data_IF_107357312310
#
_entry.id   IF_107357312310
#
_cell.length_a   1.000
_cell.length_b   1.000
_cell.length_c   1.000
_cell.angle_alpha   90.00
_cell.angle_beta   90.00
_cell.angle_gamma   90.00
#
_symmetry.space_group_name_H-M   'P 1'
#
loop_
_entity.id
_entity.type
_entity.pdbx_description
1 polymer ?
#
# COMPACT_ATOMS: atom_id res chain seq x y z
N UNK A 1 59.65 19.17 18.33
CA UNK A 1 59.14 20.15 16.77
C UNK A 1 57.69 19.35 17.30
N UNK A 2 56.50 20.44 17.40
CA UNK A 2 55.25 20.28 17.67
C UNK A 2 54.93 20.89 15.97
N UNK A 3 54.65 20.52 15.42
CA UNK A 3 53.82 21.27 13.87
C UNK A 3 52.83 22.04 14.57
N UNK A 4 52.38 23.35 14.67
CA UNK A 4 51.14 23.81 15.04
C UNK A 4 50.13 23.71 13.06
N UNK A 5 49.34 22.62 13.40
CA UNK A 5 48.15 22.13 12.20
C UNK A 5 47.60 23.62 12.28
N UNK A 6 47.00 24.01 10.89
CA UNK A 6 45.89 25.22 11.07
C UNK A 6 44.59 24.86 11.61
N UNK A 7 44.03 25.88 12.00
CA UNK A 7 42.93 25.41 12.90
C UNK A 7 41.95 26.31 12.44
N UNK A 8 41.92 26.85 11.55
CA UNK A 8 41.00 28.22 11.04
C UNK A 8 40.34 27.56 9.73
N UNK A 9 38.90 26.94 9.83
CA UNK A 9 38.47 26.64 8.33
C UNK A 9 37.28 27.42 8.17
N UNK A 10 36.36 27.76 7.34
CA UNK A 10 35.49 28.35 7.06
C UNK A 10 34.46 27.44 5.75
N UNK A 11 33.03 26.64 6.11
CA UNK A 11 32.32 25.98 4.79
C UNK A 11 32.06 27.04 3.90
N UNK A 12 32.28 27.33 3.06
CA UNK A 12 32.05 27.86 1.76
C UNK A 12 30.65 27.40 0.82
N UNK A 13 29.53 27.85 0.51
CA UNK A 13 28.81 26.92 -0.22
C UNK A 13 29.01 27.24 -1.35
N UNK A 14 29.24 25.94 -2.53
CA UNK A 14 29.54 26.26 -3.99
C UNK A 14 28.42 25.84 -4.86
N UNK A 15 27.83 26.80 -5.43
CA UNK A 15 26.40 26.88 -6.65
C UNK A 15 26.96 26.00 -7.96
N UNK A 16 27.93 25.79 -8.21
CA UNK A 16 28.25 24.82 -9.33
C UNK A 16 28.35 23.40 -8.60
N UNK A 17 28.40 23.24 -7.57
CA UNK A 17 28.83 21.93 -7.36
C UNK A 17 27.17 21.27 -6.64
N UNK A 18 26.54 22.48 -5.68
CA UNK A 18 25.77 22.49 -4.75
C UNK A 18 26.25 21.42 -3.67
N UNK A 19 27.21 22.15 -3.04
CA UNK A 19 27.90 21.11 -2.13
C UNK A 19 28.73 22.56 -1.21
N UNK A 20 28.73 22.08 -0.09
CA UNK A 20 29.64 22.57 0.93
C UNK A 20 31.22 22.19 0.97
N UNK A 21 32.22 23.53 1.13
CA UNK A 21 33.42 23.08 0.26
C UNK A 21 34.06 23.88 1.92
N UNK A 22 35.15 22.85 2.25
CA UNK A 22 35.73 23.55 3.45
C UNK A 22 37.26 24.54 2.80
N UNK A 23 37.41 25.44 3.21
CA UNK A 23 38.09 26.57 2.81
C UNK A 23 39.19 26.99 3.90
N UNK A 24 40.55 26.46 3.78
CA UNK A 24 41.21 26.93 5.27
C UNK A 24 41.64 28.52 4.57
N UNK A 25 41.48 29.45 5.73
CA UNK A 25 41.78 31.10 5.54
C UNK A 25 42.98 31.56 6.51
N UNK A 26 44.44 30.42 5.72
CA UNK A 26 45.58 30.83 6.25
C UNK A 26 46.88 30.02 5.66
N UNK A 27 47.69 30.69 4.69
CA UNK A 27 48.70 30.00 4.82
C UNK A 27 50.07 31.68 4.27
N UNK A 28 50.17 32.76 5.42
CA UNK A 28 51.19 33.77 4.95
C UNK A 28 52.60 32.79 4.97
N UNK A 29 53.65 32.87 4.30
CA UNK A 29 54.55 32.60 4.03
C UNK A 29 55.37 33.67 4.21
N UNK A 30 56.27 34.46 4.53
CA UNK A 30 57.03 36.15 4.53
C UNK A 30 57.64 36.40 3.18
N UNK A 31 56.41 37.12 2.82
CA UNK A 31 57.14 37.81 1.62
C UNK A 31 57.12 37.39 0.21
N UNK A 32 56.88 36.26 -0.08
CA UNK A 32 57.17 36.10 -1.30
C UNK A 32 55.96 35.33 -2.38
N UNK A 33 54.87 35.18 -2.95
CA UNK A 33 54.11 34.94 -3.50
C UNK A 33 54.24 33.40 -4.06
N UNK A 34 53.62 32.46 -2.54
CA UNK A 34 53.62 31.14 -2.89
C UNK A 34 51.94 30.69 -3.48
N UNK A 35 52.00 29.96 -4.87
CA UNK A 35 51.19 29.38 -5.54
C UNK A 35 49.94 28.71 -4.44
N UNK A 36 49.15 29.42 -4.32
CA UNK A 36 47.54 28.50 -3.48
C UNK A 36 47.71 27.36 -3.92
N UNK A 37 48.00 26.35 -2.96
CA UNK A 37 47.59 24.98 -2.76
C UNK A 37 46.42 24.86 -2.67
N UNK A 38 45.39 24.99 -3.73
CA UNK A 38 43.66 24.67 -3.14
C UNK A 38 43.87 22.46 -2.45
N UNK A 39 44.07 22.05 -1.62
CA UNK A 39 43.92 21.00 -0.74
C UNK A 39 42.55 20.50 -0.76
N UNK A 40 41.91 20.02 -1.86
CA UNK A 40 41.18 19.33 -2.16
C UNK A 40 40.71 18.22 -0.63
N UNK A 41 40.01 18.61 0.22
CA UNK A 41 40.10 17.47 1.25
C UNK A 41 38.82 17.21 0.70
N UNK A 42 38.06 16.01 0.16
CA UNK A 42 37.03 15.23 -0.29
C UNK A 42 36.59 14.80 1.28
N UNK A 43 36.14 15.93 1.86
CA UNK A 43 34.43 15.32 2.87
C UNK A 43 33.70 14.96 2.38
N UNK A 44 33.57 13.57 3.13
CA UNK A 44 32.37 12.53 2.54
C UNK A 44 31.35 13.41 2.94
N UNK A 45 30.55 14.31 2.73
CA UNK A 45 29.21 14.64 3.20
C UNK A 45 28.18 13.72 2.89
N UNK A 46 27.88 12.71 4.02
CA UNK A 46 26.93 12.18 4.49
C UNK A 46 25.78 13.16 3.92
N UNK A 47 25.10 12.72 2.29
CA UNK A 47 23.75 13.43 2.11
C UNK A 47 22.62 13.06 3.26
N UNK A 48 22.46 14.07 3.80
CA UNK A 48 21.47 14.37 4.75
C UNK A 48 19.71 13.98 3.86
N UNK A 49 19.32 12.82 3.53
CA UNK A 49 18.10 12.78 2.95
C UNK A 49 17.44 14.06 2.60
N UNK A 50 17.75 14.73 1.89
CA UNK A 50 16.76 16.19 1.30
C UNK A 50 15.34 15.58 1.76
N UNK A 51 14.56 15.74 2.22
CA UNK A 51 13.11 15.46 2.71
C UNK A 51 12.57 15.78 2.11
N UNK A 52 11.89 14.97 0.93
CA UNK A 52 10.57 15.07 -0.28
C UNK A 52 9.96 15.87 0.24
N UNK A 53 10.10 16.71 -0.79
CA UNK A 53 9.01 18.05 -0.37
C UNK A 53 7.82 16.82 -0.94
N UNK A 54 6.27 17.38 -0.05
CA UNK A 54 4.92 16.66 -0.30
C UNK A 54 4.58 17.47 -1.57
N UNK A 55 4.38 16.62 -2.74
CA UNK A 55 3.76 16.51 -3.62
C UNK A 55 2.10 16.45 -3.05
N UNK A 56 1.73 18.07 -3.83
CA UNK A 56 0.15 18.16 -3.22
C UNK A 56 -0.45 18.80 -4.48
N UNK A 57 -1.45 17.63 -4.78
CA UNK A 57 -2.35 17.87 -5.98
C UNK A 57 -3.90 18.69 -5.75
N UNK A 58 -3.87 20.04 -5.50
CA UNK A 58 -5.00 20.94 -5.11
C UNK A 58 -6.41 20.79 -5.98
N UNK A 59 -7.65 21.19 -4.65
CA UNK A 59 -8.61 20.97 -5.76
C UNK A 59 -8.68 21.22 -7.22
N UNK A 60 -9.38 20.74 -8.16
CA UNK A 60 -9.24 21.35 -9.21
C UNK A 60 -8.33 21.21 -10.05
N UNK A 61 -7.37 20.74 -9.56
CA UNK A 61 -5.63 20.15 -10.40
C UNK A 61 -6.07 18.40 -10.82
N UNK A 62 -5.39 18.45 -11.94
CA UNK A 62 -5.37 17.29 -12.29
C UNK A 62 -3.67 16.98 -12.54
N UNK A 63 -3.06 16.04 -12.34
CA UNK A 63 -1.59 15.25 -12.46
C UNK A 63 -2.06 13.77 -12.96
N UNK A 64 -1.14 13.83 -14.24
CA UNK A 64 -0.73 12.20 -14.83
C UNK A 64 0.20 11.92 -15.03
N UNK A 65 -0.08 10.58 -14.81
CA UNK A 65 1.67 9.67 -14.44
C UNK A 65 2.56 10.01 -13.42
N UNK A 66 3.63 9.41 -13.09
CA UNK A 66 4.59 9.63 -12.37
C UNK A 66 5.06 9.12 -11.44
N UNK A 67 6.06 8.72 -10.63
CA UNK A 67 6.71 7.79 -9.36
C UNK A 67 7.16 8.32 -8.58
N UNK A 68 6.17 7.69 -7.13
CA UNK A 68 6.92 8.29 -5.61
C UNK A 68 7.33 6.86 -5.40
N UNK A 69 8.74 7.60 -4.53
CA UNK A 69 9.40 6.57 -4.53
C UNK A 69 10.31 7.06 -3.31
N UNK A 70 11.76 6.66 -2.79
CA UNK A 70 12.19 7.55 -1.43
C UNK A 70 11.28 7.88 -0.71
N UNK A 71 10.41 7.39 -0.16
CA UNK A 71 9.61 8.36 0.76
C UNK A 71 8.98 9.39 0.41
N UNK A 72 8.69 9.76 -0.88
CA UNK A 72 7.89 11.09 -1.63
C UNK A 72 6.45 10.87 -1.38
N UNK A 73 5.52 11.91 -0.71
CA UNK A 73 3.95 11.95 -0.56
C UNK A 73 3.77 12.22 -1.55
N UNK A 74 2.89 12.24 -2.14
CA UNK A 74 2.24 12.43 -3.00
C UNK A 74 0.28 13.18 -2.11
N UNK A 75 -0.35 14.74 -2.00
CA UNK A 75 -1.41 14.65 -1.28
C UNK A 75 -2.28 14.87 -2.33
N UNK A 76 -3.27 13.88 -2.39
CA UNK A 76 -4.39 14.44 -3.33
C UNK A 76 -5.57 15.06 -2.95
N UNK A 77 -5.85 16.26 -2.96
CA UNK A 77 -7.32 16.92 -2.86
C UNK A 77 -8.08 17.02 -4.45
N UNK A 78 -7.34 17.17 -5.67
CA UNK A 78 -7.92 17.12 -6.72
C UNK A 78 -8.14 16.04 -7.36
N UNK A 79 -7.20 15.64 -8.62
CA UNK A 79 -7.02 14.04 -9.43
C UNK A 79 -5.87 13.87 -9.28
N UNK A 80 -5.13 13.08 -9.48
CA UNK A 80 -3.80 11.88 -9.95
C UNK A 80 -4.34 10.88 -10.80
N UNK A 81 -3.45 10.70 -12.01
CA UNK A 81 -4.34 9.46 -12.98
C UNK A 81 -2.89 8.79 -13.00
N UNK A 82 -2.73 7.53 -13.52
CA UNK A 82 -1.25 6.46 -13.29
C UNK A 82 -0.50 6.75 -12.83
N UNK A 83 -0.56 7.03 -11.60
CA UNK A 83 0.54 7.13 -10.91
C UNK A 83 1.21 5.96 -10.34
N UNK A 84 2.93 5.48 -9.89
CA UNK A 84 3.23 4.39 -9.89
C UNK A 84 3.75 4.70 -8.29
N UNK A 85 3.26 4.07 -7.56
CA UNK A 85 3.62 4.17 -5.84
C UNK A 85 4.54 2.93 -5.47
N UNK A 86 5.90 3.54 -5.08
CA UNK A 86 7.30 2.23 -4.57
C UNK A 86 7.87 2.72 -3.41
N UNK A 87 6.86 3.11 -2.72
CA UNK A 87 7.21 3.64 -1.14
C UNK A 87 6.23 4.43 -0.30
N UNK A 88 6.31 4.47 0.90
CA UNK A 88 5.28 4.40 2.33
C UNK A 88 5.01 3.04 2.72
N UNK A 89 5.62 1.34 2.14
CA UNK A 89 4.63 0.33 3.32
C UNK A 89 5.82 -0.18 4.15
N UNK A 90 7.22 0.76 4.51
CA UNK A 90 8.17 0.09 5.66
C UNK A 90 7.86 -0.57 7.00
N UNK A 91 6.64 -0.59 7.35
CA UNK A 91 5.23 -1.38 7.97
C UNK A 91 4.43 -1.23 8.26
N UNK A 92 4.31 -1.82 7.29
CA UNK A 92 3.11 -2.55 6.40
C UNK A 92 1.96 -1.63 6.12
N UNK A 93 0.77 -1.74 5.77
CA UNK A 93 -0.16 -0.81 5.27
C UNK A 93 -0.95 -0.37 6.53
N UNK A 94 -1.10 -0.96 7.52
CA UNK A 94 -1.61 -0.37 8.83
C UNK A 94 -1.13 0.69 9.83
N UNK A 95 0.20 1.17 9.36
CA UNK A 95 1.33 1.94 10.28
C UNK A 95 1.30 3.27 9.95
N UNK A 96 0.88 4.22 11.17
CA UNK A 96 1.28 5.58 10.99
C UNK A 96 2.46 5.76 10.94
N UNK A 97 3.61 4.86 11.29
CA UNK A 97 5.21 5.47 11.14
C UNK A 97 5.76 5.24 9.84
N UNK A 98 4.80 5.09 8.46
CA UNK A 98 4.90 5.05 7.55
C UNK A 98 5.43 6.39 6.45
N UNK A 99 6.50 6.14 5.84
CA UNK A 99 6.30 7.78 5.56
C UNK A 99 6.85 7.59 3.65
N UNK A 100 5.55 8.46 3.21
CA UNK A 100 6.05 8.21 1.48
C UNK A 100 4.93 7.55 1.20
N UNK A 101 4.54 7.63 0.14
CA UNK A 101 2.94 6.99 -0.56
C UNK A 101 2.28 8.33 -1.04
N UNK A 102 1.19 7.21 -1.53
CA UNK A 102 -0.02 8.37 -2.36
C UNK A 102 -1.30 8.73 -1.37
N UNK A 103 -1.75 9.94 -1.10
CA UNK A 103 -2.46 10.06 0.56
C UNK A 103 -3.92 10.45 -0.18
N UNK A 104 -4.85 9.84 -0.48
CA UNK A 104 -6.45 10.40 -1.26
C UNK A 104 -6.96 11.04 -0.01
N UNK A 105 -6.76 12.23 -0.02
CA UNK A 105 -8.27 13.39 1.42
C UNK A 105 -9.19 13.27 0.68
N UNK A 106 -10.30 13.86 1.70
CA UNK A 106 -11.18 13.87 1.29
C UNK A 106 -11.88 15.19 -0.19
N UNK A 107 -12.54 14.34 -1.33
CA UNK A 107 -12.94 15.29 -2.08
C UNK A 107 -11.61 14.48 -3.29
N UNK A 108 -10.62 13.99 -2.78
CA UNK A 108 -9.27 13.66 -4.09
C UNK A 108 -9.68 12.16 -4.97
N UNK A 109 -9.31 12.39 -5.34
CA UNK A 109 -9.68 10.72 -6.61
C UNK A 109 -8.12 11.18 -7.25
N UNK A 110 -7.91 9.45 -7.45
CA UNK A 110 -6.87 8.44 -7.61
C UNK A 110 -7.62 7.94 -8.53
N UNK A 111 -6.68 7.67 -10.17
CA UNK A 111 -7.65 6.85 -11.20
C UNK A 111 -6.22 5.73 -11.74
N UNK A 112 -6.42 4.30 -11.83
CA UNK A 112 -5.38 3.49 -12.86
C UNK A 112 -4.02 3.71 -12.09
N UNK A 113 -3.75 3.89 -10.77
CA UNK A 113 -2.99 4.06 -9.73
C UNK A 113 -2.14 2.23 -9.73
N UNK A 114 -0.92 2.13 -10.10
CA UNK A 114 -0.20 1.29 -10.19
C UNK A 114 0.90 0.99 -8.99
N UNK A 115 0.18 0.22 -7.35
CA UNK A 115 1.41 0.07 -6.49
C UNK A 115 2.19 -0.89 -6.34
N UNK A 116 3.51 -0.56 -6.23
CA UNK A 116 4.37 -2.17 -6.25
C UNK A 116 5.09 -2.28 -5.06
N UNK A 117 5.54 -3.33 -5.03
CA UNK A 117 6.32 -3.60 -4.02
C UNK A 117 6.81 -2.28 -2.61
N UNK A 118 6.96 -2.62 -1.56
CA UNK A 118 6.65 -1.40 -0.87
C UNK A 118 6.39 0.00 -1.07
N UNK A 119 5.17 0.15 -1.79
CA UNK A 119 4.33 0.76 -2.37
C UNK A 119 3.08 0.79 -1.75
N UNK A 120 2.79 2.32 -0.71
CA UNK A 120 1.30 2.32 -0.07
C UNK A 120 0.98 3.44 -0.68
N UNK A 121 -0.62 2.99 -1.07
CA UNK A 121 -1.89 3.96 -1.20
C UNK A 121 -2.80 3.69 -0.25
N UNK A 122 -2.95 5.21 0.37
CA UNK A 122 -4.16 5.46 1.68
C UNK A 122 -4.87 6.51 1.06
N UNK A 123 -6.27 5.81 1.09
CA UNK A 123 -7.00 6.63 0.87
C UNK A 123 -8.11 6.73 2.17
N UNK A 124 -8.15 7.85 2.85
CA UNK A 124 -8.54 8.64 3.92
C UNK A 124 -9.90 8.56 3.35
N UNK A 125 -11.04 9.09 4.42
CA UNK A 125 -12.51 9.15 4.54
C UNK A 125 -12.66 9.99 3.39
N UNK A 126 -13.32 9.80 2.48
CA UNK A 126 -14.18 11.16 1.83
C UNK A 126 -13.16 10.89 0.22
N UNK A 127 -12.17 10.14 -0.10
CA UNK A 127 -11.31 10.35 -0.77
C UNK A 127 -11.80 8.50 -1.90
N UNK A 128 -11.77 8.86 -2.91
CA UNK A 128 -11.86 7.49 -3.64
C UNK A 128 -10.68 7.34 -4.53
N UNK A 129 -10.69 5.71 -5.16
CA UNK A 129 -9.80 5.16 -6.19
C UNK A 129 -10.63 4.57 -7.30
N UNK A 130 -9.94 4.54 -8.69
CA UNK A 130 -10.52 3.61 -8.87
C UNK A 130 -9.42 2.90 -10.02
N UNK A 131 -9.52 1.72 -10.37
CA UNK A 131 -8.56 0.99 -11.30
C UNK A 131 -6.94 0.58 -10.57
N UNK A 132 -7.41 0.73 -9.37
CA UNK A 132 -5.78 0.53 -8.52
C UNK A 132 -5.50 -1.07 -8.90
N UNK A 133 -4.21 -0.91 -9.03
CA UNK A 133 -3.45 -2.41 -8.99
C UNK A 133 -2.53 -2.39 -8.54
N UNK A 134 -2.40 -3.55 -7.28
CA UNK A 134 -1.67 -3.34 -6.44
C UNK A 134 -0.75 -4.63 -6.34
N UNK A 135 0.31 -4.63 -6.88
CA UNK A 135 1.00 -6.00 -7.00
C UNK A 135 2.27 -6.20 -5.93
N UNK A 136 2.60 -7.53 -5.82
CA UNK A 136 3.27 -8.24 -4.73
C UNK A 136 4.05 -7.32 -3.80
N UNK A 137 4.39 -7.14 -2.39
CA UNK A 137 4.37 -6.58 -1.52
C UNK A 137 4.35 -4.99 -1.85
N UNK A 138 2.58 -4.71 -2.06
CA UNK A 138 2.62 -3.52 -2.42
C UNK A 138 1.21 -3.62 -1.39
N UNK A 139 0.68 -2.14 -1.15
CA UNK A 139 -0.82 -2.08 0.13
C UNK A 139 -1.84 -1.21 -0.43
N UNK A 140 -2.58 -1.09 -0.10
CA UNK A 140 -3.91 -0.28 0.10
C UNK A 140 -4.24 -0.30 1.28
N UNK A 141 -4.59 1.35 1.99
CA UNK A 141 -4.96 1.17 3.72
C UNK A 141 -6.20 2.19 3.11
N UNK A 142 -7.81 1.87 3.36
CA UNK A 142 -8.85 1.96 2.68
C UNK A 142 -9.77 1.85 3.75
N UNK A 143 -9.75 3.95 4.08
CA UNK A 143 -10.67 4.30 4.87
C UNK A 143 -12.16 5.21 3.84
N UNK A 144 -11.60 5.53 2.93
CA UNK A 144 -12.94 5.80 1.51
C UNK A 144 -13.56 5.10 0.87
N UNK A 145 -13.35 5.33 -0.38
CA UNK A 145 -13.94 4.54 -1.42
C UNK A 145 -13.21 3.57 -2.44
N UNK A 146 -13.15 2.57 -2.66
CA UNK A 146 -11.97 1.79 -4.14
C UNK A 146 -13.13 1.16 -4.68
N UNK A 147 -12.98 1.45 -6.29
CA UNK A 147 -13.72 0.44 -7.10
C UNK A 147 -12.80 -0.07 -8.26
N UNK A 148 -12.79 -1.20 -8.19
CA UNK A 148 -12.40 -2.49 -9.40
C UNK A 148 -10.89 -2.28 -8.86
N UNK A 149 -10.58 -2.43 -7.70
CA UNK A 149 -9.05 -2.88 -7.19
C UNK A 149 -8.56 -4.35 -7.87
N UNK A 150 -7.57 -4.00 -8.37
CA UNK A 150 -6.73 -5.38 -8.59
C UNK A 150 -5.73 -5.63 -7.46
N UNK A 151 -5.55 -7.21 -6.82
CA UNK A 151 -4.35 -7.30 -6.26
C UNK A 151 -4.01 -8.75 -6.84
N UNK A 152 -2.88 -8.59 -7.28
CA UNK A 152 -1.65 -9.63 -7.85
C UNK A 152 -0.07 -9.70 -6.84
N UNK A 153 -0.95 -10.54 -6.02
CA UNK A 153 0.37 -10.73 -4.52
C UNK A 153 0.24 -9.07 -3.63
N UNK A 154 -0.80 -8.48 -4.01
CA UNK A 154 -0.69 -7.03 -2.89
C UNK A 154 -1.88 -6.99 -1.91
N UNK A 155 -1.97 -6.58 -1.25
CA UNK A 155 -2.79 -5.78 -0.11
C UNK A 155 -3.73 -5.12 -0.33
N UNK A 156 -5.03 -5.35 0.22
CA UNK A 156 -6.04 -4.42 0.45
C UNK A 156 -6.59 -4.41 2.10
N UNK A 157 -6.45 -2.98 2.74
CA UNK A 157 -6.73 -3.39 4.36
C UNK A 157 -8.20 -2.01 4.21
N UNK A 158 -9.05 -3.00 3.96
CA UNK A 158 -10.40 -1.98 3.78
C UNK A 158 -10.71 -1.37 5.49
N UNK A 159 -10.55 -0.60 6.18
CA UNK A 159 -10.64 -0.02 7.68
C UNK A 159 -12.42 -0.15 7.60
N UNK A 160 -12.53 0.72 8.83
CA UNK A 160 -14.18 1.36 9.47
C UNK A 160 -14.71 2.13 8.64
N UNK A 161 -15.95 2.47 8.48
CA UNK A 161 -16.47 3.08 6.98
C UNK A 161 -15.49 3.07 5.52
N UNK A 162 -14.71 2.62 5.44
CA UNK A 162 -13.71 1.79 4.03
C UNK A 162 -15.51 1.19 3.26
N UNK A 163 -15.15 1.26 2.06
CA UNK A 163 -16.06 0.49 1.36
C UNK A 163 -15.34 -0.26 -0.35
N UNK A 164 -15.03 -1.22 -0.10
CA UNK A 164 -14.07 -1.58 -1.60
C UNK A 164 -15.13 -2.00 -2.63
N UNK A 165 -15.25 -1.84 -3.97
CA UNK A 165 -16.60 -2.66 -5.17
C UNK A 165 -15.59 -2.96 -5.98
N UNK A 166 -15.81 -4.49 -6.22
CA UNK A 166 -15.62 -5.11 -6.97
C UNK A 166 -13.75 -5.17 -7.25
N UNK A 167 -13.53 -5.69 -6.15
CA UNK A 167 -11.90 -5.85 -5.95
C UNK A 167 -11.86 -7.87 -6.52
N UNK A 168 -10.71 -8.01 -6.91
CA UNK A 168 -10.65 -8.55 -7.92
C UNK A 168 -8.92 -9.39 -7.03
N UNK A 169 -9.32 -10.57 -6.47
CA UNK A 169 -7.99 -11.15 -5.41
C UNK A 169 -7.85 -12.15 -6.67
N UNK A 170 -6.18 -12.27 -7.20
CA UNK A 170 -5.74 -13.00 -7.55
C UNK A 170 -4.37 -13.53 -7.12
N UNK A 171 -3.48 -14.52 -7.69
CA UNK A 171 -2.76 -15.25 -6.97
C UNK A 171 -1.75 -14.35 -5.80
N UNK A 172 -1.80 -14.94 -4.70
CA UNK A 172 -1.56 -14.46 -3.14
C UNK A 172 -1.92 -13.00 -2.94
N UNK A 173 -3.05 -12.39 -3.39
CA UNK A 173 -3.23 -11.22 -3.04
C UNK A 173 -4.35 -11.74 -2.07
N UNK A 174 -4.40 -10.19 -1.35
CA UNK A 174 -4.83 -10.72 0.23
C UNK A 174 -5.67 -8.83 0.45
N UNK A 175 -7.21 -9.46 0.21
CA UNK A 175 -8.13 -8.39 1.13
C UNK A 175 -8.86 -8.30 2.23
N UNK A 176 -8.13 -8.04 3.27
CA UNK A 176 -8.64 -7.88 4.50
C UNK A 176 -9.99 -6.74 4.78
N UNK A 177 -11.01 -7.18 5.34
CA UNK A 177 -12.65 -6.51 5.56
C UNK A 177 -12.20 -6.57 7.31
N UNK A 178 -12.25 -5.01 7.90
CA UNK A 178 -12.59 -4.88 8.93
C UNK A 178 -13.62 -5.09 9.89
N UNK A 179 -13.53 -5.02 11.34
CA UNK A 179 -15.06 -4.41 11.55
C UNK A 179 -15.54 -2.88 11.42
N UNK A 180 -17.26 -2.85 10.78
CA UNK A 180 -17.61 -1.65 10.43
C UNK A 180 -16.89 -0.98 8.67
N UNK A 181 -16.21 -2.46 8.10
CA UNK A 181 -15.90 -1.98 6.51
C UNK A 181 -17.16 -2.90 6.05
N UNK A 182 -16.93 -2.06 4.54
CA UNK A 182 -18.06 -3.49 3.66
C UNK A 182 -16.53 -3.61 2.34
N UNK A 183 -17.30 -5.04 1.57
CA UNK A 183 -17.11 -4.96 0.66
C UNK A 183 -17.81 -5.74 -0.25
N UNK A 184 -18.01 -5.29 -1.49
CA UNK A 184 -18.93 -6.03 -2.49
C UNK A 184 -18.45 -6.39 -3.58
N UNK A 185 -19.15 -7.52 -4.39
CA UNK A 185 -19.05 -7.96 -5.72
C UNK A 185 -17.34 -8.03 -5.89
N UNK A 186 -16.91 -8.75 -4.56
CA UNK A 186 -15.58 -9.22 -4.47
C UNK A 186 -15.17 -10.62 -5.53
N UNK A 187 -14.16 -10.60 -6.25
CA UNK A 187 -13.65 -11.92 -6.69
C UNK A 187 -12.35 -12.70 -6.18
N UNK A 188 -12.66 -13.76 -5.88
CA UNK A 188 -11.69 -14.64 -5.00
C UNK A 188 -10.85 -15.57 -5.88
N UNK A 189 -9.81 -15.23 -6.76
CA UNK A 189 -9.38 -16.73 -6.80
C UNK A 189 -8.21 -17.25 -6.59
N UNK A 190 -7.69 -16.95 -4.78
CA UNK A 190 -6.75 -17.57 -4.64
C UNK A 190 -6.67 -17.55 -2.90
N UNK A 191 -5.95 -18.40 -2.17
CA UNK A 191 -6.49 -18.69 -0.69
C UNK A 191 -6.56 -20.39 -0.19
N UNK A 192 -7.21 -20.74 -1.28
CA UNK A 192 -7.66 -22.48 -0.84
C UNK A 192 -6.38 -23.30 -1.46
N UNK A 193 -5.12 -22.84 -1.96
CA UNK A 193 -3.85 -24.04 -2.34
C UNK A 193 -3.60 -24.80 -0.98
N UNK A 194 -3.58 -26.02 -1.74
CA UNK A 194 -3.58 -26.92 -0.44
C UNK A 194 -4.73 -27.12 -0.03
N UNK A 195 -5.97 -27.03 0.11
CA UNK A 195 -7.55 -27.68 0.31
C UNK A 195 -7.78 -27.01 1.78
N UNK A 196 -8.90 -27.36 2.16
CA UNK A 196 -9.08 -26.81 3.28
C UNK A 196 -8.78 -26.89 4.72
N UNK A 197 -7.27 -27.44 4.57
CA UNK A 197 -6.78 -27.83 5.65
C UNK A 197 -5.65 -26.48 5.65
N UNK A 198 -5.41 -26.15 5.14
CA UNK A 198 -4.58 -25.12 4.60
C UNK A 198 -4.18 -23.76 5.67
N UNK A 199 -3.31 -23.28 6.54
CA UNK A 199 -3.41 -22.31 7.30
C UNK A 199 -3.38 -21.05 6.41
N UNK A 200 -3.79 -21.08 5.47
CA UNK A 200 -3.67 -19.81 4.13
C UNK A 200 -4.58 -18.69 4.73
N UNK A 201 -4.07 -18.27 6.13
CA UNK A 201 -4.84 -16.83 6.40
C UNK A 201 -4.35 -15.72 5.66
N UNK A 202 -3.50 -15.62 5.14
CA UNK A 202 -2.73 -14.20 4.45
C UNK A 202 -3.02 -14.33 3.14
N UNK A 203 -3.77 -15.26 2.17
CA UNK A 203 -4.38 -14.61 0.81
C UNK A 203 -5.47 -14.89 0.96
N UNK A 204 -6.55 -14.44 -0.16
CA UNK A 204 -8.12 -14.65 -0.39
C UNK A 204 -8.89 -13.59 0.09
N UNK A 205 -9.72 -13.43 0.27
CA UNK A 205 -10.46 -12.95 1.57
C UNK A 205 -10.84 -12.89 2.84
N UNK A 206 -11.13 -12.48 3.76
CA UNK A 206 -10.28 -12.49 5.16
C UNK A 206 -11.78 -11.59 5.69
N UNK A 207 -12.94 -11.74 6.22
CA UNK A 207 -14.18 -11.20 6.39
C UNK A 207 -13.96 -10.75 8.57
N UNK A 208 -14.04 -9.39 8.70
CA UNK A 208 -14.27 -9.38 10.25
C UNK A 208 -15.44 -8.17 10.18
N UNK A 209 -15.61 -7.91 8.86
CA UNK A 209 -16.78 -6.92 8.39
C UNK A 209 -17.78 -7.31 7.98
N UNK A 210 -18.12 -6.91 6.75
CA UNK A 210 -19.39 -7.31 5.98
C UNK A 210 -18.98 -7.51 4.10
N UNK A 211 -18.74 -8.55 3.75
CA UNK A 211 -19.06 -8.91 2.28
C UNK A 211 -20.53 -9.02 1.80
N UNK A 212 -20.67 -8.88 0.41
CA UNK A 212 -21.34 -8.94 -0.15
C UNK A 212 -21.44 -9.43 -1.79
N UNK A 213 -22.36 -10.36 -1.94
CA UNK A 213 -22.04 -10.42 -3.48
C UNK A 213 -20.49 -11.21 -3.81
N UNK A 214 -20.10 -11.93 -2.61
CA UNK A 214 -18.35 -12.43 -3.14
C UNK A 214 -18.73 -13.65 -4.08
N UNK A 215 -18.07 -13.56 -4.82
CA UNK A 215 -17.97 -15.08 -6.08
C UNK A 215 -16.57 -15.36 -5.70
N UNK A 216 -16.66 -16.98 -4.80
CA UNK A 216 -15.13 -17.37 -5.07
C UNK A 216 -15.39 -18.65 -5.96
N UNK A 217 -14.04 -18.49 -6.96
CA UNK A 217 -13.54 -19.32 -7.93
C UNK A 217 -12.67 -20.79 -7.39
N UNK A 218 -12.09 -21.22 -8.43
CA UNK A 218 -11.32 -22.17 -7.91
C UNK A 218 -9.97 -21.75 -7.71
N UNK A 219 -9.36 -22.92 -6.31
CA UNK A 219 -8.25 -21.71 -5.69
C UNK A 219 -8.75 -20.53 -4.73
N UNK A 220 -9.84 -19.97 -4.66
CA UNK A 220 -10.36 -19.06 -4.12
C UNK A 220 -10.82 -19.21 -2.49
N UNK A 221 -10.01 -18.45 -1.34
CA UNK A 221 -10.90 -18.71 -0.37
C UNK A 221 -11.24 -17.53 0.50
N UNK A 222 -12.76 -17.31 1.09
CA UNK A 222 -13.44 -16.88 2.07
C UNK A 222 -13.24 -16.74 3.43
N UNK A 223 -12.63 -16.29 4.57
CA UNK A 223 -12.56 -16.41 5.96
C UNK A 223 -13.54 -15.90 6.06
N UNK A 224 -15.04 -15.86 6.65
CA UNK A 224 -15.81 -15.12 7.52
C UNK A 224 -15.10 -15.49 8.73
N UNK A 225 -14.48 -14.39 9.57
CA UNK A 225 -14.24 -14.02 10.92
C UNK A 225 -15.47 -14.35 11.89
N UNK A 226 -14.86 -14.85 13.37
CA UNK A 226 -16.50 -14.37 14.23
C UNK A 226 -17.39 -13.40 14.34
N UNK A 227 -16.81 -12.06 13.95
CA UNK A 227 -17.74 -11.12 14.05
C UNK A 227 -18.05 -10.24 12.39
N UNK A 228 -17.72 -11.67 11.45
CA UNK A 228 -17.62 -10.93 10.34
C UNK A 228 -19.13 -11.39 9.56
N UNK A 229 -19.74 -10.69 8.61
CA UNK A 229 -21.05 -11.51 7.45
C UNK A 229 -20.60 -11.56 6.37
N UNK A 230 -20.59 -12.54 5.76
CA UNK A 230 -20.88 -13.09 4.25
C UNK A 230 -22.10 -12.70 3.58
N UNK A 231 -22.61 -12.47 2.73
CA UNK A 231 -24.24 -12.22 2.24
C UNK A 231 -24.11 -12.34 0.80
N UNK A 232 -24.95 -13.30 0.64
CA UNK A 232 -25.43 -14.03 -1.22
C UNK A 232 -23.76 -14.08 -1.88
N UNK A 233 -22.99 -15.35 -0.96
CA UNK A 233 -21.52 -15.56 -1.71
C UNK A 233 -21.95 -16.53 -2.46
N UNK A 234 -21.32 -17.05 -3.91
CA UNK A 234 -21.62 -17.56 -4.47
C UNK A 234 -20.00 -18.26 -4.72
N UNK A 235 -19.80 -19.93 -4.55
CA UNK A 235 -18.84 -20.80 -4.74
C UNK A 235 -18.74 -21.87 -5.50
N UNK A 236 -17.95 -21.71 -6.33
CA UNK A 236 -17.89 -22.31 -7.58
C UNK A 236 -16.93 -23.84 -7.42
N UNK A 237 -16.29 -24.57 -7.99
CA UNK A 237 -15.41 -25.85 -7.62
C UNK A 237 -14.10 -25.42 -7.71
N UNK A 238 -13.79 -26.32 -6.38
CA UNK A 238 -12.50 -25.94 -5.99
C UNK A 238 -12.33 -23.95 -5.37
N UNK A 239 -13.18 -23.66 -4.91
CA UNK A 239 -13.34 -22.28 -4.70
C UNK A 239 -13.92 -23.23 -2.41
N UNK A 240 -13.34 -22.23 -1.60
CA UNK A 240 -13.54 -22.40 -0.07
C UNK A 240 -14.28 -21.62 0.68
N UNK A 241 -15.53 -21.30 1.38
CA UNK A 241 -15.82 -20.57 2.28
C UNK A 241 -15.31 -20.70 3.96
N UNK A 242 -14.88 -20.06 4.91
CA UNK A 242 -15.03 -20.97 5.91
C UNK A 242 -15.74 -19.98 6.54
N UNK A 243 -16.49 -20.26 7.67
CA UNK A 243 -17.53 -19.69 8.46
C UNK A 243 -17.35 -19.62 9.82
N UNK A 244 -16.53 -18.82 10.58
CA UNK A 244 -16.77 -19.06 12.27
C UNK A 244 -17.47 -17.56 12.49
N UNK A 245 -18.21 -16.84 11.39
CA UNK A 245 -19.30 -15.39 11.98
C UNK A 245 -20.07 -16.13 11.46
N UNK A 246 -21.03 -15.42 10.40
CA UNK A 246 -22.02 -15.45 9.88
C UNK A 246 -22.38 -15.52 8.46
N UNK A 247 -22.60 -16.82 7.36
CA UNK A 247 -22.84 -16.94 6.57
C UNK A 247 -24.27 -16.47 5.81
N UNK A 248 -25.00 -15.89 5.29
CA UNK A 248 -26.09 -15.79 4.95
C UNK A 248 -26.35 -16.10 3.36
N UNK A 249 -27.29 -16.60 2.56
CA UNK A 249 -28.08 -17.26 1.25
C UNK A 249 -26.25 -17.56 0.49
N UNK A 250 -25.33 -18.25 0.82
CA UNK A 250 -24.85 -18.83 0.25
C UNK A 250 -24.91 -19.85 -1.25
N UNK A 251 -24.50 -20.19 -2.05
CA UNK A 251 -24.64 -21.07 -3.34
C UNK A 251 -23.50 -21.22 -3.38
N UNK A 252 -23.24 -23.09 -3.52
CA UNK A 252 -22.28 -23.97 -3.72
C UNK A 252 -22.92 -24.57 -5.17
N UNK A 253 -21.89 -23.88 -6.07
CA UNK A 253 -21.77 -24.81 -7.41
C UNK A 253 -20.65 -25.61 -7.73
N UNK A 254 -20.40 -26.28 -6.82
CA UNK A 254 -19.01 -27.38 -6.51
C UNK A 254 -18.30 -26.64 -5.93
N UNK A 255 -18.40 -25.64 -4.94
CA UNK A 255 -17.62 -25.40 -4.14
C UNK A 255 -18.01 -25.65 -2.48
N UNK A 256 -17.21 -25.90 -1.43
CA UNK A 256 -17.40 -25.71 -0.14
C UNK A 256 -17.39 -24.92 0.84
N UNK A 257 -18.51 -24.97 1.61
CA UNK A 257 -18.61 -23.92 2.28
C UNK A 257 -18.45 -25.35 4.23
N UNK A 258 -17.73 -25.07 5.06
CA UNK A 258 -16.79 -25.22 5.98
C UNK A 258 -17.41 -24.51 7.72
N UNK A 259 -18.18 -24.92 8.21
CA UNK A 259 -18.67 -23.79 9.28
C UNK A 259 -18.30 -24.49 10.35
N UNK A 260 -17.71 -23.69 11.28
CA UNK A 260 -16.41 -23.59 12.06
C UNK A 260 -17.61 -23.50 13.11
N UNK A 261 -17.77 -24.08 14.48
CA UNK A 261 -17.99 -24.01 15.99
C UNK A 261 -17.52 -22.24 16.35
N UNK A 262 -19.00 -22.06 16.67
CA UNK A 262 -19.42 -21.05 16.65
C UNK A 262 -20.21 -19.96 15.80
N UNK A 263 -19.88 -20.54 14.15
CA UNK A 263 -20.55 -19.67 12.83
C UNK A 263 -22.12 -20.60 12.86
N UNK A 264 -22.43 -19.92 11.95
CA UNK A 264 -23.83 -19.81 11.29
C UNK A 264 -23.63 -19.82 10.07
N UNK A 265 -24.63 -20.69 8.83
CA UNK A 265 -24.90 -20.68 7.73
C UNK A 265 -26.71 -20.28 7.37
N UNK A 266 -26.83 -19.25 6.75
CA UNK A 266 -28.44 -19.45 6.77
C UNK A 266 -28.95 -19.35 5.15
N UNK A 267 -29.37 -20.23 4.55
CA UNK A 267 -29.69 -19.73 3.31
C UNK A 267 -29.11 -20.40 2.74
N UNK A 268 -28.05 -21.36 2.80
CA UNK A 268 -27.16 -22.07 1.62
C UNK A 268 -28.18 -22.91 0.84
N UNK A 269 -27.75 -22.77 -0.43
CA UNK A 269 -27.78 -23.59 -1.21
C UNK A 269 -26.87 -24.40 -2.29
N UNK A 270 -26.96 -25.72 -2.24
CA UNK A 270 -26.15 -26.65 -2.86
C UNK A 270 -26.97 -27.22 -3.95
N UNK A 271 -26.42 -27.01 -5.24
CA UNK A 271 -26.39 -27.08 -5.95
C UNK A 271 -25.57 -28.70 -6.78
N UNK A 272 -25.75 -29.54 -7.29
CA UNK A 272 -24.77 -30.34 -8.10
C UNK A 272 -23.36 -30.29 -7.41
N UNK A 273 -22.73 -31.63 -7.27
CA UNK A 273 -21.37 -31.47 -6.74
C UNK A 273 -20.46 -30.68 -5.86
N UNK A 274 -21.54 -29.74 -5.27
CA UNK A 274 -21.34 -28.57 -4.01
C UNK A 274 -21.67 -29.33 -2.45
#
# INVERSE_FOLDING_TARGET
MKRHLNTSYRLVWNHITGTLVVASELARSRGKRAGVAIALSLAAVTSVPALAADTVVQAGETVSGGTLTNHDNQIVLGTANGMTISTGLEYGPDNEANTGGQWIQNGGIANNTTVTGGGLQRVNAGGSVSDTVISTGGGQSLQGQAVNTTLNGGEQWVHEGGIATGTVINEKGWQAVKSGAMATDTVVNTGAEGGPDAENGDTGQFVRGNAVRTTINENGRQIVAAEGTANTTVVYAGGDQTVHGHALDTTLNGGYQYVHNGGTASGTVVNSDG
#
